data_IF_815382844447
#
_entry.id   IF_815382844447
#
_cell.length_a   1.000
_cell.length_b   1.000
_cell.length_c   1.000
_cell.angle_alpha   90.00
_cell.angle_beta   90.00
_cell.angle_gamma   90.00
#
_symmetry.space_group_name_H-M   'P 1'
#
loop_
_entity.id
_entity.type
_entity.pdbx_description
1 polymer ?
#
# COMPACT_ATOMS: atom_id res chain seq x y z
N UNK A 1 -11.70 29.73 -0.01
CA UNK A 1 -10.68 28.92 0.33
C UNK A 1 -11.02 27.85 0.40
N UNK A 2 -10.39 26.61 -0.86
CA UNK A 2 -10.38 25.93 -0.98
C UNK A 2 -10.40 24.38 -0.28
N UNK A 3 -11.03 23.64 0.02
CA UNK A 3 -11.22 22.70 0.57
C UNK A 3 -9.29 22.34 0.96
N UNK A 4 -8.90 21.25 2.25
CA UNK A 4 -7.64 20.93 1.96
C UNK A 4 -8.07 19.41 1.70
N UNK A 5 -7.47 19.02 0.17
CA UNK A 5 -7.26 17.87 0.13
C UNK A 5 -6.76 16.54 1.14
N UNK A 6 -7.88 15.79 1.31
CA UNK A 6 -7.01 14.71 2.24
C UNK A 6 -5.86 14.07 1.83
N UNK A 7 -4.97 14.11 2.05
CA UNK A 7 -3.67 13.53 1.59
C UNK A 7 -3.27 12.36 1.31
N UNK A 8 -4.08 11.05 1.89
CA UNK A 8 -4.21 9.96 1.88
C UNK A 8 -5.55 9.42 0.47
N UNK A 9 -5.99 10.43 -0.42
CA UNK A 9 -6.93 10.22 -0.89
C UNK A 9 -6.37 10.98 -2.82
N UNK A 10 -6.81 10.67 -3.74
CA UNK A 10 -6.56 10.42 -5.02
C UNK A 10 -7.60 11.68 -5.65
N UNK A 11 -7.51 12.39 -6.60
CA UNK A 11 -8.57 12.95 -7.14
C UNK A 11 -8.35 13.41 -8.19
N UNK A 12 -9.00 13.26 -8.86
CA UNK A 12 -8.91 13.81 -10.97
C UNK A 12 -8.53 15.27 -11.29
N UNK A 13 -8.68 15.63 -12.26
CA UNK A 13 -8.58 16.55 -12.53
C UNK A 13 -9.52 17.99 -12.60
N UNK A 14 -10.84 17.55 -12.15
CA UNK A 14 -12.02 18.34 -11.76
C UNK A 14 -11.75 18.84 -10.46
N UNK A 15 -11.26 17.44 -9.74
CA UNK A 15 -10.85 17.58 -7.98
C UNK A 15 -12.04 16.78 -7.45
N UNK A 16 -13.00 15.90 -8.17
CA UNK A 16 -13.72 14.84 -7.67
C UNK A 16 -12.49 13.56 -7.17
N UNK A 17 -13.06 12.88 -5.73
CA UNK A 17 -12.19 11.97 -5.17
C UNK A 17 -12.48 10.47 -6.34
N UNK A 18 -11.27 9.81 -6.00
CA UNK A 18 -11.59 8.67 -6.86
C UNK A 18 -11.49 8.04 -4.97
N UNK A 19 -12.33 6.91 -5.39
CA UNK A 19 -13.19 6.17 -4.34
C UNK A 19 -11.91 5.33 -3.98
N UNK A 20 -11.27 5.19 -2.82
CA UNK A 20 -9.95 3.94 -2.43
C UNK A 20 -10.55 2.74 -2.90
N UNK A 21 -9.74 2.03 -3.02
CA UNK A 21 -9.55 0.43 -2.99
C UNK A 21 -9.91 0.09 -1.37
N UNK A 22 -10.61 -0.72 -1.32
CA UNK A 22 -11.25 -1.39 -0.16
C UNK A 22 -10.25 -2.87 0.19
N UNK A 23 -10.14 -3.32 1.85
CA UNK A 23 -9.43 -4.91 1.85
C UNK A 23 -10.67 -5.78 1.19
N UNK A 24 -11.82 -5.75 0.74
CA UNK A 24 -12.53 -6.60 -0.29
C UNK A 24 -12.50 -6.43 -1.42
N UNK A 25 -12.00 -5.21 -2.33
CA UNK A 25 -11.97 -5.20 -3.41
C UNK A 25 -10.50 -5.19 -3.76
N UNK A 26 -9.50 -5.09 -2.72
CA UNK A 26 -8.21 -6.13 -2.77
C UNK A 26 -8.28 -7.51 -2.63
N UNK A 27 -9.09 -7.95 -1.81
CA UNK A 27 -8.47 -9.23 -1.60
C UNK A 27 -9.63 -10.04 -3.17
N UNK A 28 -10.76 -9.37 -3.23
CA UNK A 28 -11.22 -9.73 -5.04
C UNK A 28 -10.28 -9.73 -6.08
N UNK A 29 -9.35 -8.50 -5.95
CA UNK A 29 -8.02 -8.37 -6.81
C UNK A 29 -7.00 -9.71 -6.68
N UNK A 30 -7.82 -10.78 -5.73
CA UNK A 30 -6.62 -11.93 -5.56
C UNK A 30 -5.34 -11.30 -4.58
N UNK A 31 -5.10 -9.98 -4.27
CA UNK A 31 -4.15 -9.59 -3.33
C UNK A 31 -4.13 -10.23 -1.77
N UNK A 32 -3.32 -10.87 -1.31
CA UNK A 32 -3.59 -11.19 0.19
C UNK A 32 -2.61 -10.26 1.22
N UNK A 33 -2.10 -9.48 0.88
CA UNK A 33 -1.45 -8.93 1.76
C UNK A 33 -0.90 -7.21 1.03
N UNK A 34 -0.45 -6.34 2.18
CA UNK A 34 -0.35 -4.73 2.00
C UNK A 34 1.14 -4.67 2.11
N UNK A 35 1.85 -3.61 1.58
CA UNK A 35 2.90 -3.59 2.27
C UNK A 35 2.75 -1.88 3.07
N UNK A 36 3.07 -2.25 3.88
CA UNK A 36 3.36 -0.87 4.45
C UNK A 36 4.90 -0.24 4.52
N UNK A 37 5.12 1.29 4.32
CA UNK A 37 6.43 1.88 4.18
C UNK A 37 6.64 2.84 4.85
N UNK A 38 7.63 2.98 6.00
CA UNK A 38 7.81 3.91 6.20
C UNK A 38 8.14 4.93 5.66
N UNK A 39 8.29 6.30 5.65
CA UNK A 39 8.62 7.38 4.84
C UNK A 39 10.04 8.54 5.59
N UNK A 40 9.78 8.23 7.19
CA UNK A 40 10.53 9.02 7.77
C UNK A 40 12.07 9.22 7.21
N UNK A 41 12.57 10.00 7.23
CA UNK A 41 13.80 10.79 6.36
C UNK A 41 14.66 8.80 6.94
N UNK A 42 15.09 8.58 5.55
CA UNK A 42 16.22 7.69 5.93
C UNK A 42 15.84 6.08 6.38
N UNK A 43 14.55 6.21 7.32
CA UNK A 43 14.42 4.69 7.89
C UNK A 43 14.03 3.44 6.80
N UNK A 44 12.96 3.61 6.14
CA UNK A 44 12.90 2.48 4.94
C UNK A 44 12.40 1.31 4.85
N UNK A 45 12.18 1.40 6.36
CA UNK A 45 11.94 0.23 6.62
C UNK A 45 10.50 -0.07 6.54
N UNK A 46 9.94 -1.35 6.47
CA UNK A 46 9.01 -2.01 5.56
C UNK A 46 8.31 -3.15 6.19
N UNK A 47 7.16 -3.24 6.28
CA UNK A 47 6.95 -4.37 6.17
C UNK A 47 5.25 -5.00 5.31
N UNK A 48 5.00 -6.66 5.36
CA UNK A 48 3.88 -6.95 4.81
C UNK A 48 2.49 -6.53 6.23
N UNK A 49 1.76 -6.37 5.53
CA UNK A 49 0.35 -6.66 6.80
C UNK A 49 -0.12 -7.86 5.34
N UNK A 50 -1.01 -8.91 6.31
CA UNK A 50 -1.91 -9.64 5.95
C UNK A 50 -3.50 -8.93 5.95
N UNK A 51 -4.21 -8.91 4.11
CA UNK A 51 -5.45 -8.42 4.57
C UNK A 51 -6.37 -9.73 5.31
N UNK A 52 -6.14 -10.66 5.93
CA UNK A 52 -7.03 -11.37 6.46
C UNK A 52 -6.72 -11.01 7.43
N UNK A 53 -8.29 -11.08 8.36
CA UNK A 53 -9.48 -10.57 9.46
C UNK A 53 -9.50 -9.16 9.82
N UNK A 54 -9.26 -8.28 8.45
CA UNK A 54 -9.45 -6.78 8.26
C UNK A 54 -10.73 -6.66 8.00
N UNK A 55 -11.34 -5.53 8.13
CA UNK A 55 -12.93 -5.33 7.81
C UNK A 55 -12.74 -5.14 6.43
N UNK A 56 -13.84 -5.81 5.99
CA UNK A 56 -13.89 -5.60 4.23
C UNK A 56 -13.93 -4.10 3.38
N UNK A 57 -14.74 -3.27 4.23
CA UNK A 57 -14.73 -1.76 3.74
C UNK A 57 -13.75 -1.04 4.43
N UNK A 58 -13.01 -1.26 4.94
CA UNK A 58 -11.86 -0.89 5.66
C UNK A 58 -10.92 -0.40 4.13
N UNK A 59 -10.65 1.54 4.14
CA UNK A 59 -10.06 1.42 3.11
C UNK A 59 -8.34 1.46 3.12
N UNK A 60 -8.02 1.14 2.22
CA UNK A 60 -6.12 0.24 2.41
C UNK A 60 -5.31 1.53 2.62
N UNK A 61 -5.64 3.17 2.30
CA UNK A 61 -4.45 4.08 2.69
C UNK A 61 -4.79 4.13 4.33
N UNK A 62 -6.05 3.75 4.52
CA UNK A 62 -6.31 3.94 6.30
C UNK A 62 -5.81 2.69 6.98
N UNK A 63 -5.19 1.58 6.45
CA UNK A 63 -4.57 0.61 7.22
C UNK A 63 -3.26 1.44 7.94
N UNK A 64 -2.83 2.18 7.55
CA UNK A 64 -1.49 3.06 7.98
C UNK A 64 -1.96 3.93 9.41
N UNK A 65 -3.16 3.92 9.82
CA UNK A 65 -3.99 5.20 10.68
C UNK A 65 -3.77 4.53 12.27
N UNK A 66 -2.61 5.04 12.80
CA UNK A 66 -2.71 4.97 14.60
C UNK A 66 -1.09 3.92 14.08
N UNK A 67 -0.97 3.22 13.17
CA UNK A 67 0.68 2.72 13.03
C UNK A 67 1.75 3.59 12.95
N UNK A 68 2.69 2.79 13.94
CA UNK A 68 4.08 3.97 13.88
C UNK A 68 5.02 2.63 13.55
N UNK A 69 6.19 3.56 12.87
CA UNK A 69 7.18 2.30 12.52
C UNK A 69 7.77 1.63 13.92
N UNK A 70 8.11 -0.03 13.74
CA UNK A 70 8.78 -0.37 15.10
C UNK A 70 10.32 0.01 14.98
N UNK A 71 10.73 0.43 13.69
CA UNK A 71 12.56 0.54 13.96
C UNK A 71 12.74 2.30 13.94
N UNK A 72 12.13 3.30 13.58
CA UNK A 72 12.14 4.48 14.13
C UNK A 72 11.09 5.82 15.02
N UNK A 73 10.03 4.57 15.17
CA UNK A 73 9.16 5.62 16.23
C UNK A 73 8.17 6.17 15.20
N UNK A 74 8.72 6.79 13.84
CA UNK A 74 7.63 7.57 12.68
C UNK A 74 6.43 6.79 12.57
N UNK A 75 5.56 8.20 12.47
CA UNK A 75 4.12 8.32 11.94
C UNK A 75 3.73 8.05 10.54
N UNK A 76 5.04 8.58 9.80
CA UNK A 76 4.84 8.84 8.35
C UNK A 76 4.74 7.83 7.67
N UNK A 77 3.95 6.27 7.25
CA UNK A 77 3.95 5.42 7.02
C UNK A 77 2.16 5.31 6.10
N UNK A 78 2.82 4.88 4.61
CA UNK A 78 2.13 4.83 3.76
C UNK A 78 1.78 3.40 3.52
N UNK A 79 0.79 3.00 2.89
CA UNK A 79 0.09 1.42 2.25
C UNK A 79 0.51 1.70 1.12
N UNK A 80 0.95 0.28 0.64
CA UNK A 80 1.51 0.13 -0.76
C UNK A 80 0.66 -1.30 -1.35
N UNK A 81 0.18 -1.62 -2.66
CA UNK A 81 0.14 -3.01 -2.98
C UNK A 81 1.56 -3.61 -2.72
N UNK A 82 0.80 -5.10 -2.25
CA UNK A 82 2.24 -6.18 -2.33
C UNK A 82 2.76 -5.71 -3.65
N UNK A 83 4.29 -5.13 -3.92
CA UNK A 83 4.92 -4.97 -5.21
C UNK A 83 5.07 -6.56 -6.06
N UNK A 84 5.50 -7.63 -4.98
CA UNK A 84 5.79 -8.69 -4.93
C UNK A 84 4.51 -9.76 -5.76
N UNK A 85 3.57 -9.63 -5.04
CA UNK A 85 2.27 -10.14 -5.76
C UNK A 85 1.30 -9.46 -7.07
N UNK A 86 1.86 -8.32 -6.83
CA UNK A 86 1.86 -8.08 -8.50
C UNK A 86 2.16 -7.94 -9.65
N UNK A 87 3.63 -7.99 -9.46
CA UNK A 87 4.85 -8.86 -10.43
C UNK A 87 4.83 -10.19 -10.69
N UNK A 88 3.95 -10.72 -9.89
CA UNK A 88 3.72 -12.04 -9.61
C UNK A 88 2.60 -12.37 -10.76
N UNK A 89 1.61 -11.79 -10.50
CA UNK A 89 0.14 -11.12 -11.36
C UNK A 89 0.66 -10.86 -12.89
N UNK A 90 0.97 -9.92 -13.11
CA UNK A 90 1.42 -9.08 -13.76
C UNK A 90 2.28 -9.92 -15.03
N UNK A 91 3.22 -10.55 -14.76
CA UNK A 91 4.38 -11.22 -15.69
C UNK A 91 4.67 -12.32 -15.54
N UNK A 92 3.81 -13.81 -14.12
CA UNK A 92 3.48 -14.84 -14.14
C UNK A 92 5.06 -15.61 -13.67
N UNK A 93 4.92 -14.79 -12.50
CA UNK A 93 6.21 -15.28 -11.99
C UNK A 93 7.61 -15.51 -12.66
N UNK A 94 7.72 -14.53 -13.30
CA UNK A 94 8.79 -14.81 -13.98
C UNK A 94 10.26 -14.11 -13.41
N UNK A 95 11.07 -15.16 -12.39
CA UNK A 95 11.73 -14.90 -11.40
C UNK A 95 13.11 -13.83 -11.90
N UNK A 96 12.99 -13.05 -10.94
CA UNK A 96 13.77 -11.53 -11.12
C UNK A 96 14.81 -11.96 -10.58
N UNK A 97 15.35 -13.14 -10.12
CA UNK A 97 16.74 -13.19 -10.10
C UNK A 97 17.51 -12.67 -11.38
N UNK A 98 18.99 -12.36 -11.14
CA UNK A 98 19.32 -11.36 -12.06
C UNK A 98 20.12 -13.06 -12.69
N UNK A 99 19.92 -13.10 -13.95
CA UNK A 99 20.78 -13.70 -14.56
C UNK A 99 22.14 -13.76 -13.93
N UNK A 100 23.24 -14.26 -13.67
CA UNK A 100 24.26 -14.36 -13.43
C UNK A 100 24.48 -14.21 -14.77
N UNK A 101 25.25 -13.01 -15.04
CA UNK A 101 26.46 -12.96 -15.68
C UNK A 101 27.84 -13.58 -16.22
N UNK A 102 28.06 -13.97 -16.75
CA UNK A 102 29.39 -15.36 -16.93
C UNK A 102 30.42 -15.02 -16.08
#
# INVERSE_FOLDING_TARGET
>A
MKPRRHPRRAYDKDGKMYPPATVATTLAARYRTVTAWCQSHRCAHHAEIPLAGLPPDLPIPDIAIGRRCSKCGGRDVIIHLNVTELYDRSFGGKDCTPRGDP
#
